data_IF_095851745326
#
_entry.id   IF_095851745326
#
_cell.length_a   1.000
_cell.length_b   1.000
_cell.length_c   1.000
_cell.angle_alpha   90.00
_cell.angle_beta   90.00
_cell.angle_gamma   90.00
#
_symmetry.space_group_name_H-M   'P 1'
#
loop_
_entity.id
_entity.type
_entity.pdbx_description
1 polymer ?
#
# COMPACT_ATOMS: atom_id res chain seq x y z
N UNK A 1 8.86 -29.61 -9.34
CA UNK A 1 9.10 -29.92 -8.21
C UNK A 1 8.60 -28.38 -7.43
N UNK A 2 7.67 -28.54 -6.26
CA UNK A 2 6.98 -27.62 -5.62
C UNK A 2 8.25 -26.93 -4.92
N UNK A 3 8.32 -25.30 -5.26
CA UNK A 3 9.18 -24.34 -3.92
C UNK A 3 8.13 -24.73 -2.57
N UNK A 4 8.71 -25.49 -2.04
CA UNK A 4 8.97 -25.21 -0.77
C UNK A 4 9.25 -23.88 0.14
N UNK A 5 7.85 -23.13 0.13
CA UNK A 5 7.36 -22.21 0.72
C UNK A 5 7.64 -22.46 2.34
N UNK A 6 8.85 -21.94 3.15
CA UNK A 6 9.47 -21.94 4.58
C UNK A 6 7.71 -21.02 5.38
N UNK A 7 7.35 -21.96 5.86
CA UNK A 7 5.93 -22.18 6.69
C UNK A 7 6.69 -21.51 7.62
N UNK A 8 6.23 -19.65 7.01
CA UNK A 8 6.56 -18.52 8.59
C UNK A 8 6.14 -19.08 9.75
N UNK A 9 6.72 -19.36 10.80
CA UNK A 9 6.62 -19.62 12.26
C UNK A 9 5.53 -18.97 12.43
N UNK A 10 4.01 -20.06 13.28
CA UNK A 10 3.50 -18.85 13.96
C UNK A 10 3.61 -18.00 15.05
N UNK A 11 5.14 -18.23 15.58
CA UNK A 11 5.35 -17.27 16.70
C UNK A 11 5.75 -15.95 15.80
N UNK A 12 6.71 -16.20 15.15
CA UNK A 12 7.01 -14.31 13.51
C UNK A 12 5.67 -13.72 13.47
N UNK A 13 4.51 -14.56 12.79
CA UNK A 13 3.40 -14.02 12.36
C UNK A 13 2.55 -13.57 13.37
N UNK A 14 2.45 -14.13 15.27
CA UNK A 14 2.08 -13.25 15.71
C UNK A 14 3.12 -12.49 16.42
N UNK A 15 4.15 -11.95 16.38
CA UNK A 15 5.13 -11.25 16.55
C UNK A 15 4.85 -9.77 15.33
N UNK A 16 4.62 -10.43 14.41
CA UNK A 16 4.50 -9.02 13.72
C UNK A 16 2.91 -8.68 13.68
N UNK A 17 1.85 -9.15 14.05
CA UNK A 17 0.54 -9.27 14.36
C UNK A 17 0.47 -8.15 15.86
N UNK A 18 1.61 -8.64 16.72
CA UNK A 18 1.55 -7.52 18.35
C UNK A 18 2.30 -6.21 17.69
N UNK A 19 3.46 -6.12 16.92
CA UNK A 19 4.10 -4.93 16.59
C UNK A 19 2.73 -4.12 15.86
N UNK A 20 2.35 -4.81 15.17
CA UNK A 20 1.12 -3.71 14.00
C UNK A 20 -0.18 -3.85 15.45
N UNK A 21 -0.39 -4.01 16.15
CA UNK A 21 -1.54 -3.77 16.81
C UNK A 21 -1.12 -3.15 17.83
N UNK A 22 0.25 -2.99 18.83
CA UNK A 22 1.02 -2.27 19.24
C UNK A 22 1.29 -0.72 18.67
N UNK A 23 1.76 -0.62 17.45
CA UNK A 23 1.99 0.58 16.87
C UNK A 23 0.59 0.56 16.31
N UNK A 24 -0.47 0.40 15.79
CA UNK A 24 -1.87 0.66 15.77
C UNK A 24 -2.37 1.48 16.86
N UNK A 25 -2.27 0.63 18.04
CA UNK A 25 -3.09 0.83 19.57
C UNK A 25 -2.36 2.56 19.62
N UNK A 26 -1.00 2.66 20.08
CA UNK A 26 -0.09 3.77 20.47
C UNK A 26 -0.14 4.86 18.96
N UNK A 27 -0.54 4.60 18.17
CA UNK A 27 -1.42 5.58 16.93
C UNK A 27 -2.83 6.19 17.29
N UNK A 28 -3.67 5.04 17.93
CA UNK A 28 -4.78 5.21 18.14
C UNK A 28 -4.38 5.74 19.36
N UNK A 29 -3.46 5.82 20.77
CA UNK A 29 -3.83 6.54 22.13
C UNK A 29 -3.23 7.97 21.45
N UNK A 30 -2.44 8.07 20.56
CA UNK A 30 -1.62 9.84 20.75
C UNK A 30 -2.57 10.47 19.96
N UNK A 31 -3.50 9.39 18.95
CA UNK A 31 -4.75 10.33 18.28
C UNK A 31 -5.55 10.54 19.00
N UNK A 32 -5.86 9.77 20.37
CA UNK A 32 -7.06 9.65 20.92
C UNK A 32 -6.64 11.39 21.84
N UNK A 33 -5.52 11.58 22.53
CA UNK A 33 -5.12 12.72 22.86
C UNK A 33 -4.84 14.29 21.89
N UNK A 34 -4.95 13.90 20.67
CA UNK A 34 -4.69 14.99 19.65
C UNK A 34 -6.23 14.92 19.22
N UNK A 35 -7.16 14.46 19.12
CA UNK A 35 -8.74 14.40 18.04
C UNK A 35 -9.69 14.59 19.57
N UNK A 36 -9.31 14.27 20.67
CA UNK A 36 -10.42 14.34 21.70
C UNK A 36 -9.39 15.79 22.72
N UNK A 37 -9.57 17.19 22.44
CA UNK A 37 -9.76 17.89 22.88
C UNK A 37 -11.22 18.11 24.03
N UNK A 38 -10.57 17.71 25.09
CA UNK A 38 -11.38 17.35 26.52
C UNK A 38 -12.93 18.12 26.63
N UNK A 39 -13.76 17.83 25.91
CA UNK A 39 -15.11 18.00 25.61
C UNK A 39 -15.39 16.55 25.55
N UNK A 40 -16.91 16.40 27.08
CA UNK A 40 -17.50 15.04 27.29
C UNK A 40 -18.01 14.86 25.94
N UNK A 41 -18.37 13.31 25.78
CA UNK A 41 -19.09 12.70 24.19
C UNK A 41 -19.77 13.25 23.40
N UNK A 42 -20.76 13.88 24.87
CA UNK A 42 -21.87 14.01 24.54
C UNK A 42 -21.81 15.47 24.31
N UNK A 43 -20.97 16.69 24.27
CA UNK A 43 -21.46 17.68 23.91
C UNK A 43 -20.14 18.32 22.37
N UNK A 44 -20.26 17.20 21.97
CA UNK A 44 -19.23 17.38 20.31
C UNK A 44 -20.41 17.41 19.50
N UNK A 45 -21.07 18.81 18.49
CA UNK A 45 -21.04 19.06 17.21
C UNK A 45 -20.97 17.48 16.73
N UNK A 46 -22.17 16.92 15.78
CA UNK A 46 -22.55 15.92 15.03
C UNK A 46 -21.61 15.81 14.30
N UNK A 47 -21.37 17.36 13.46
CA UNK A 47 -20.49 16.89 12.35
C UNK A 47 -19.07 16.08 12.80
N UNK A 48 -18.50 16.72 13.88
CA UNK A 48 -17.07 16.07 14.51
C UNK A 48 -17.46 14.98 14.88
N UNK A 49 -18.58 14.11 15.51
CA UNK A 49 -18.60 13.23 15.63
C UNK A 49 -18.86 12.07 14.62
N UNK A 50 -19.52 12.65 13.47
CA UNK A 50 -19.54 11.71 12.34
C UNK A 50 -17.73 12.13 11.65
N UNK A 51 -16.84 12.37 11.63
CA UNK A 51 -15.75 12.36 11.61
C UNK A 51 -15.07 11.75 12.31
N UNK A 52 -15.10 11.71 13.64
CA UNK A 52 -14.38 10.82 14.37
C UNK A 52 -14.93 9.49 14.11
N UNK A 53 -16.17 9.05 13.82
CA UNK A 53 -16.67 7.73 13.51
C UNK A 53 -15.80 7.29 11.95
N UNK A 54 -15.53 8.49 10.91
CA UNK A 54 -15.06 8.26 9.91
C UNK A 54 -13.56 7.69 9.82
N UNK A 55 -12.83 7.94 10.67
CA UNK A 55 -11.51 7.64 11.16
C UNK A 55 -11.12 6.57 11.72
N UNK A 56 -11.86 6.39 12.98
CA UNK A 56 -12.10 5.18 13.32
C UNK A 56 -12.33 3.73 12.50
N UNK A 57 -13.39 4.10 11.29
CA UNK A 57 -13.16 2.91 10.26
C UNK A 57 -12.60 3.19 9.37
N UNK A 58 -11.71 3.82 8.64
CA UNK A 58 -10.26 4.42 7.95
C UNK A 58 -9.50 3.44 8.61
N UNK A 59 -8.86 3.64 10.17
CA UNK A 59 -8.20 3.20 10.95
C UNK A 59 -8.36 1.02 10.91
N UNK A 60 -9.71 0.73 11.08
CA UNK A 60 -10.11 -0.18 11.02
C UNK A 60 -9.43 -0.94 9.60
N UNK A 61 -10.03 0.08 8.55
CA UNK A 61 -9.27 -0.46 7.09
C UNK A 61 -7.91 -0.52 6.64
N UNK A 62 -7.31 0.36 7.37
CA UNK A 62 -5.69 0.63 7.49
C UNK A 62 -5.05 -1.06 8.08
N UNK A 63 -5.86 -1.24 9.57
CA UNK A 63 -5.16 -2.27 9.69
C UNK A 63 -5.54 -3.73 9.13
N UNK A 64 -6.61 -3.80 8.44
CA UNK A 64 -7.55 -5.35 7.62
C UNK A 64 -6.25 -4.99 6.41
N UNK A 65 -5.90 -3.46 5.89
CA UNK A 65 -4.59 -3.99 4.59
C UNK A 65 -3.61 -4.16 5.07
N UNK A 66 -2.94 -3.83 6.41
CA UNK A 66 -1.66 -3.68 6.55
C UNK A 66 -1.81 -5.43 6.77
N UNK A 67 -2.51 -6.08 7.33
CA UNK A 67 -2.77 -7.74 7.70
C UNK A 67 -2.89 -8.67 6.77
N UNK A 68 -3.57 -7.82 5.64
CA UNK A 68 -4.47 -9.04 4.33
C UNK A 68 -3.36 -8.28 3.18
N UNK A 69 -3.61 -7.79 3.10
CA UNK A 69 -3.19 -6.59 1.81
C UNK A 69 -1.89 -7.40 1.10
N UNK A 70 -0.82 -7.82 2.09
CA UNK A 70 0.56 -8.02 1.02
C UNK A 70 0.06 -8.90 -0.23
N UNK A 71 -0.65 -10.31 0.09
CA UNK A 71 -0.51 -10.90 -1.08
C UNK A 71 -1.49 -10.43 -2.29
N UNK A 72 -1.98 -9.40 -1.80
CA UNK A 72 -2.73 -8.55 -3.41
C UNK A 72 -1.81 -7.89 -3.79
N UNK A 73 -1.04 -7.09 -3.23
CA UNK A 73 -0.10 -6.06 -3.37
C UNK A 73 1.10 -6.71 -4.08
N UNK A 74 1.46 -7.81 -3.75
CA UNK A 74 2.67 -8.72 -4.10
C UNK A 74 2.40 -9.56 -5.36
N UNK A 75 1.43 -9.60 -5.44
CA UNK A 75 0.50 -10.26 -6.88
C UNK A 75 0.36 -9.28 -8.06
N UNK A 76 0.40 -7.77 -7.52
CA UNK A 76 0.50 -6.56 -8.52
C UNK A 76 1.51 -6.10 -8.76
N UNK A 77 2.91 -6.37 -7.95
CA UNK A 77 4.07 -6.11 -8.24
C UNK A 77 4.75 -7.36 -8.09
N UNK A 78 5.03 -8.42 -8.72
CA UNK A 78 5.27 -9.69 -8.81
C UNK A 78 7.26 -9.65 -8.76
N UNK A 79 7.49 -8.58 -9.84
CA UNK A 79 9.31 -8.41 -9.67
C UNK A 79 9.76 -7.54 -8.76
N UNK A 80 8.95 -7.33 -7.70
CA UNK A 80 9.79 -6.17 -7.15
C UNK A 80 8.88 -6.36 -5.21
N UNK A 81 9.71 -7.02 -4.44
CA UNK A 81 8.96 -7.21 -3.15
C UNK A 81 9.35 -5.68 -2.45
N UNK A 82 10.46 -4.86 -2.79
CA UNK A 82 10.56 -3.49 -2.23
C UNK A 82 9.11 -2.98 -2.51
N UNK A 83 8.79 -2.53 -3.91
CA UNK A 83 7.89 -1.88 -4.37
C UNK A 83 6.61 -2.30 -4.03
N UNK A 84 6.38 -3.14 -4.04
CA UNK A 84 5.35 -4.18 -3.11
C UNK A 84 4.79 -3.42 -1.72
N UNK A 85 5.95 -3.58 -0.86
CA UNK A 85 5.93 -2.89 0.79
C UNK A 85 5.98 -1.67 0.84
N UNK A 86 6.52 -0.90 -0.29
CA UNK A 86 6.09 0.64 -0.51
C UNK A 86 4.63 0.93 -0.71
N UNK A 87 4.30 0.67 -1.54
CA UNK A 87 2.88 1.00 -1.83
C UNK A 87 2.06 0.27 -1.02
N UNK A 88 2.36 -0.79 -0.33
CA UNK A 88 1.33 -1.24 0.51
C UNK A 88 1.68 -0.40 1.90
N UNK A 89 2.74 -0.15 2.54
CA UNK A 89 2.96 0.30 3.48
C UNK A 89 2.80 2.12 3.09
N UNK A 90 2.53 2.53 2.22
CA UNK A 90 2.22 4.08 1.81
C UNK A 90 0.47 3.81 1.83
N UNK A 91 -0.13 2.79 1.49
CA UNK A 91 -1.50 2.55 1.83
C UNK A 91 -1.79 2.66 2.78
N UNK A 92 -0.82 1.77 3.77
CA UNK A 92 -1.71 1.71 5.21
C UNK A 92 -1.70 3.26 5.69
N UNK A 93 -0.67 3.86 5.52
CA UNK A 93 -0.08 5.14 6.02
C UNK A 93 -1.29 6.46 5.96
N UNK A 94 -1.73 5.94 4.51
CA UNK A 94 -3.04 6.67 3.88
C UNK A 94 -4.06 6.80 4.59
N UNK A 95 -4.13 5.62 5.05
CA UNK A 95 -5.66 5.25 5.58
C UNK A 95 -5.86 4.85 6.90
N UNK A 96 -4.04 4.78 7.07
CA UNK A 96 -4.48 5.05 9.18
C UNK A 96 -4.36 6.71 9.48
N UNK A 97 -3.81 7.58 8.57
CA UNK A 97 -3.42 8.67 9.32
C UNK A 97 -4.50 9.90 9.37
N UNK A 98 -4.50 10.20 10.62
CA UNK A 98 -5.96 10.84 10.77
C UNK A 98 -5.67 12.41 9.88
N UNK A 99 -6.81 12.56 9.67
CA UNK A 99 -6.87 13.90 8.73
C UNK A 99 -6.81 14.81 10.50
N UNK A 100 -5.76 16.13 9.66
CA UNK A 100 -6.28 16.69 11.29
C UNK A 100 -7.34 17.56 11.26
N UNK A 101 -8.37 17.37 11.89
CA UNK A 101 -9.70 18.19 11.54
C UNK A 101 -9.41 18.58 13.16
N UNK A 102 -9.56 20.05 13.57
CA UNK A 102 -9.74 21.14 14.14
C UNK A 102 -8.79 21.03 15.29
N UNK A 103 -7.32 21.03 15.63
CA UNK A 103 -6.30 20.95 16.55
C UNK A 103 -5.96 22.14 16.32
N UNK A 104 -6.29 23.60 15.45
CA UNK A 104 -5.85 24.38 15.09
C UNK A 104 -7.06 25.61 15.57
N UNK A 105 -8.27 25.24 15.83
CA UNK A 105 -9.29 25.67 16.53
C UNK A 105 -9.45 26.48 17.26
N UNK A 106 -8.95 25.32 18.80
CA UNK A 106 -8.78 25.55 19.93
C UNK A 106 -7.98 25.94 20.69
N UNK A 107 -6.51 25.90 20.11
CA UNK A 107 -5.25 25.83 20.73
C UNK A 107 -4.68 27.35 20.20
N UNK A 108 -4.02 28.50 21.09
CA UNK A 108 -3.62 29.94 20.90
C UNK A 108 -2.24 29.97 21.44
N UNK A 109 -1.79 30.88 20.92
CA UNK A 109 0.04 31.20 21.55
C UNK A 109 0.58 29.92 21.14
N UNK A 110 1.73 29.67 21.81
CA UNK A 110 3.00 28.54 21.69
C UNK A 110 2.08 27.24 20.80
N UNK A 111 1.06 27.12 21.78
CA UNK A 111 0.59 25.47 20.90
C UNK A 111 0.00 25.97 20.24
N UNK A 112 -0.69 26.77 19.02
CA UNK A 112 -0.68 26.55 17.61
C UNK A 112 0.58 26.49 16.70
N UNK A 113 1.90 27.11 16.88
CA UNK A 113 2.78 26.94 16.54
C UNK A 113 3.23 25.76 16.38
N UNK A 114 2.84 24.83 17.65
CA UNK A 114 3.12 23.05 17.45
C UNK A 114 2.40 22.37 16.89
N UNK A 115 0.81 22.77 16.93
CA UNK A 115 -0.05 22.02 16.30
C UNK A 115 0.43 21.98 15.03
N UNK A 116 0.62 23.28 14.17
CA UNK A 116 1.00 23.80 12.59
C UNK A 116 2.48 22.86 12.00
N UNK A 117 3.33 22.47 13.21
CA UNK A 117 4.59 21.67 12.52
C UNK A 117 3.78 20.29 12.84
N UNK A 118 2.96 20.00 13.46
CA UNK A 118 3.02 18.62 13.39
C UNK A 118 2.07 18.24 12.13
N UNK A 119 0.99 18.85 11.67
CA UNK A 119 -0.07 19.00 10.91
C UNK A 119 0.93 19.08 9.50
N UNK A 120 2.01 20.05 9.57
CA UNK A 120 2.69 20.35 8.18
C UNK A 120 3.72 18.44 7.97
N UNK A 121 4.11 18.17 8.98
CA UNK A 121 4.95 17.07 8.91
C UNK A 121 4.04 15.54 8.63
N UNK A 122 2.56 15.64 9.43
CA UNK A 122 1.95 14.92 8.71
C UNK A 122 1.68 14.66 7.23
N UNK A 123 1.16 16.20 6.82
CA UNK A 123 0.94 16.65 5.33
C UNK A 123 2.26 16.16 4.54
N UNK A 124 3.19 16.16 4.89
CA UNK A 124 4.60 15.95 4.02
C UNK A 124 4.72 14.32 3.98
N UNK A 125 4.57 13.54 5.07
CA UNK A 125 4.31 12.12 5.11
C UNK A 125 3.43 11.77 4.28
N UNK A 126 2.10 12.25 4.28
CA UNK A 126 0.68 11.44 3.60
C UNK A 126 1.31 12.33 1.72
N UNK A 127 1.99 13.68 1.73
CA UNK A 127 1.95 13.55 0.14
C UNK A 127 3.00 12.57 0.06
N UNK A 128 4.54 12.38 0.39
CA UNK A 128 5.03 11.55 0.31
C UNK A 128 4.37 10.31 -0.11
N UNK A 129 3.76 9.30 1.02
CA UNK A 129 3.24 8.22 0.50
C UNK A 129 2.11 8.24 -0.51
N UNK A 130 1.22 9.34 -0.98
CA UNK A 130 0.25 9.16 -2.61
C UNK A 130 1.60 9.63 -3.40
N UNK A 131 2.55 9.93 -3.36
CA UNK A 131 3.38 10.14 -4.69
C UNK A 131 4.20 8.36 -4.73
N UNK A 132 4.48 7.60 -3.49
CA UNK A 132 5.12 6.38 -3.70
C UNK A 132 3.46 5.34 -4.37
N UNK A 133 2.27 5.48 -4.10
CA UNK A 133 1.19 4.80 -4.71
C UNK A 133 0.80 5.52 -5.98
N UNK A 134 1.49 6.79 -6.20
CA UNK A 134 0.72 7.22 -7.47
C UNK A 134 1.82 7.10 -8.36
N UNK A 135 3.20 6.99 -8.02
CA UNK A 135 4.15 5.90 -9.02
C UNK A 135 4.22 5.01 -9.12
N UNK A 136 4.24 3.85 -8.24
CA UNK A 136 3.55 2.46 -8.38
C UNK A 136 2.59 2.26 -9.15
N UNK A 137 1.51 2.78 -9.41
CA UNK A 137 0.15 2.83 -10.49
C UNK A 137 0.49 3.14 -12.01
N UNK A 138 1.90 4.37 -11.91
CA UNK A 138 2.18 4.79 -13.45
C UNK A 138 3.49 3.36 -13.57
N UNK A 139 4.01 3.26 -13.09
CA UNK A 139 4.73 1.90 -13.34
C UNK A 139 4.20 0.97 -13.48
N UNK A 140 3.02 0.55 -12.95
CA UNK A 140 2.21 -0.67 -13.67
C UNK A 140 1.76 -0.84 -14.54
N UNK A 141 1.11 0.47 -15.02
CA UNK A 141 0.63 0.98 -16.31
C UNK A 141 1.02 0.89 -17.55
N UNK A 142 2.46 1.29 -17.06
CA UNK A 142 3.80 1.33 -18.38
C UNK A 142 3.66 -0.19 -18.51
N UNK A 143 4.04 -0.96 -17.56
CA UNK A 143 4.47 -1.93 -17.73
C UNK A 143 3.72 -3.33 -18.03
N UNK A 144 2.61 -2.88 -18.20
CA UNK A 144 0.83 -3.63 -18.48
C UNK A 144 1.14 -3.16 -20.28
N UNK A 145 1.29 -1.60 -20.30
CA UNK A 145 1.15 -1.43 -22.20
C UNK A 145 2.30 -2.16 -22.43
N UNK A 146 3.83 -2.08 -22.10
CA UNK A 146 4.53 -2.85 -22.76
C UNK A 146 4.08 -4.37 -23.24
N UNK A 147 3.81 -4.66 -22.52
CA UNK A 147 3.38 -6.39 -22.38
C UNK A 147 2.02 -6.28 -23.51
N UNK A 148 1.42 -5.55 -23.96
CA UNK A 148 0.47 -5.39 -24.50
C UNK A 148 1.17 -4.91 -26.25
N UNK A 149 1.72 -4.71 -26.01
CA UNK A 149 2.61 -4.04 -27.60
C UNK A 149 3.56 -5.00 -27.89
N UNK A 150 3.89 -5.77 -27.37
CA UNK A 150 4.76 -6.91 -27.14
C UNK A 150 4.13 -8.29 -27.61
N UNK A 151 2.79 -8.47 -27.25
CA UNK A 151 1.94 -9.22 -27.61
C UNK A 151 1.37 -8.93 -29.04
N UNK A 152 0.66 -7.48 -29.06
CA UNK A 152 0.39 -7.19 -30.59
C UNK A 152 1.60 -7.35 -31.78
N UNK A 153 2.90 -7.15 -31.59
CA UNK A 153 4.07 -7.02 -31.76
C UNK A 153 3.99 -8.77 -32.53
N UNK A 154 3.59 -9.46 -31.37
CA UNK A 154 4.11 -11.09 -31.57
C UNK A 154 2.84 -11.94 -32.55
N UNK A 155 1.61 -10.92 -32.13
CA UNK A 155 0.55 -11.47 -32.93
C UNK A 155 0.52 -10.81 -35.08
N UNK A 156 1.45 -10.09 -34.79
CA UNK A 156 1.62 -9.60 -36.18
C UNK A 156 2.53 -9.91 -36.47
N UNK A 157 3.79 -9.96 -36.12
CA UNK A 157 4.97 -11.15 -36.91
C UNK A 157 4.31 -12.34 -37.73
N UNK A 158 5.08 -12.34 -39.08
CA UNK A 158 4.82 -13.50 -39.63
C UNK A 158 5.58 -14.94 -39.35
N UNK A 159 4.27 -16.16 -38.91
CA UNK A 159 4.81 -17.33 -38.53
C UNK A 159 6.18 -17.52 -39.69
N UNK A 160 7.20 -18.13 -39.29
CA UNK A 160 8.40 -18.68 -39.59
C UNK A 160 7.86 -19.76 -40.09
N UNK A 161 7.61 -19.70 -41.78
CA UNK A 161 7.31 -21.04 -42.54
C UNK A 161 8.65 -21.85 -42.25
N UNK A 162 7.94 -23.12 -41.90
CA UNK A 162 9.06 -24.25 -41.02
C UNK A 162 9.43 -23.72 -42.87
N UNK A 163 11.38 -23.95 -42.82
CA UNK A 163 12.12 -24.30 -43.99
C UNK A 163 11.89 -25.94 -44.16
N UNK A 164 10.80 -26.64 -45.18
CA UNK A 164 11.31 -27.81 -44.92
C UNK A 164 12.78 -28.30 -45.21
N UNK A 165 13.58 -28.70 -44.11
CA UNK A 165 14.74 -29.58 -44.24
C UNK A 165 14.80 -30.49 -45.09
N UNK A 166 15.13 -29.77 -46.32
CA UNK A 166 15.82 -31.21 -47.45
C UNK A 166 16.83 -32.37 -46.69
N UNK A 167 16.24 -33.27 -46.07
CA UNK A 167 17.13 -33.97 -45.59
C UNK A 167 18.11 -34.81 -46.81
N UNK A 168 19.21 -34.76 -46.99
CA UNK A 168 20.24 -35.26 -48.02
C UNK A 168 20.21 -36.90 -47.64
N UNK A 169 19.25 -37.53 -47.41
CA UNK A 169 19.43 -39.28 -47.83
C UNK A 169 21.05 -39.67 -48.16
N UNK A 170 22.17 -39.62 -47.96
CA UNK A 170 23.32 -40.25 -48.75
C UNK A 170 23.24 -41.87 -48.72
N UNK A 171 22.43 -42.37 -49.36
CA UNK A 171 22.26 -43.66 -49.69
C UNK A 171 23.60 -44.81 -49.68
N UNK A 172 23.85 -45.53 -48.44
CA UNK A 172 25.09 -46.50 -48.54
C UNK A 172 24.29 -47.69 -48.85
N UNK A 173 24.78 -47.78 -50.05
CA UNK A 173 25.17 -49.22 -50.35
C UNK A 173 26.21 -50.01 -49.96
N UNK A 174 25.86 -51.10 -48.97
CA UNK A 174 26.94 -52.28 -49.35
C UNK A 174 25.94 -53.70 -48.33
#
# INVERSE_FOLDING_TARGET
MPEEAFPVPRWLRAGVVAVVVIVVALLAYLLSSMLFVTEAAGARPWPLTALTVWDALLLGVAVAVAVFGWRYVHGVFPHSVGGAAAVLTSLVLLLAAPWPYTAARTLTGVEAGAALWVDLVFHVLMGAAALVVVGGMVRLARDRWIFEAGREHARSAPTARARPVKGRHHRTTS
#
